data_IF_162117210225
#
_entry.id   IF_162117210225
#
_cell.length_a   1.000
_cell.length_b   1.000
_cell.length_c   1.000
_cell.angle_alpha   90.00
_cell.angle_beta   90.00
_cell.angle_gamma   90.00
#
_symmetry.space_group_name_H-M   'P 1'
#
loop_
_entity.id
_entity.type
_entity.pdbx_description
1 polymer ?
#
# COMPACT_ATOMS: atom_id res chain seq x y z
N UNK A 1 -32.30 9.89 -6.11
CA UNK A 1 -31.24 9.88 -5.13
C UNK A 1 -30.59 9.53 -5.61
N UNK A 2 -29.02 9.90 -6.14
CA UNK A 2 -28.03 9.37 -6.63
C UNK A 2 -27.36 8.02 -5.78
N UNK A 3 -26.94 6.71 -6.05
CA UNK A 3 -26.24 6.14 -5.53
C UNK A 3 -25.03 6.54 -5.92
N UNK A 4 -23.86 6.95 -5.07
CA UNK A 4 -22.48 7.48 -5.11
C UNK A 4 -22.34 5.99 -5.38
N UNK A 5 -22.23 5.40 -6.61
CA UNK A 5 -20.91 4.19 -6.93
C UNK A 5 -19.30 4.66 -5.74
N UNK A 6 -19.22 3.47 -5.23
CA UNK A 6 -18.30 3.69 -4.10
C UNK A 6 -16.81 2.97 -5.10
N UNK A 7 -15.92 3.86 -5.69
CA UNK A 7 -14.89 4.16 -6.47
C UNK A 7 -13.82 3.19 -5.76
N UNK A 8 -13.67 1.98 -6.63
CA UNK A 8 -12.49 1.03 -5.74
C UNK A 8 -11.04 2.25 -5.37
N UNK A 9 -10.56 1.79 -4.50
CA UNK A 9 -9.37 2.13 -3.97
C UNK A 9 -8.09 1.60 -4.48
N UNK A 10 -7.59 2.46 -5.33
CA UNK A 10 -6.07 1.48 -5.48
C UNK A 10 -5.03 1.35 -4.61
N UNK A 11 -4.61 2.08 -3.85
CA UNK A 11 -3.65 2.19 -2.86
C UNK A 11 -4.11 1.90 -1.79
N UNK A 12 -4.37 0.63 -1.26
CA UNK A 12 -4.78 -0.11 -0.04
C UNK A 12 -3.79 -0.26 1.15
N UNK A 13 -4.19 0.51 2.40
CA UNK A 13 -2.78 -0.13 3.57
C UNK A 13 -3.31 -1.61 3.75
N UNK A 14 -2.24 -2.27 4.02
CA UNK A 14 -2.28 -3.85 4.02
C UNK A 14 -1.74 -3.78 5.87
N UNK A 15 -0.87 -3.33 6.41
CA UNK A 15 -0.27 -2.63 7.45
C UNK A 15 0.31 -1.44 8.03
N UNK A 16 0.12 -0.93 9.06
CA UNK A 16 0.28 0.02 9.73
C UNK A 16 1.41 0.05 10.85
N UNK A 17 2.58 0.95 11.08
CA UNK A 17 3.22 0.85 12.64
C UNK A 17 3.70 2.33 12.69
N UNK A 18 2.81 2.74 13.88
CA UNK A 18 2.64 3.99 14.57
C UNK A 18 4.17 3.90 15.31
N UNK A 19 4.72 5.35 15.15
CA UNK A 19 6.03 6.07 14.98
C UNK A 19 6.01 6.81 16.17
N UNK A 20 4.83 7.70 17.16
CA UNK A 20 4.64 8.42 17.79
C UNK A 20 3.95 9.78 16.69
N UNK A 21 4.87 10.73 16.41
CA UNK A 21 4.15 11.65 15.31
C UNK A 21 4.06 11.13 13.97
N UNK A 22 4.09 9.92 13.73
CA UNK A 22 3.93 9.99 12.14
C UNK A 22 3.64 8.02 11.87
N UNK A 23 4.11 7.56 11.12
CA UNK A 23 3.66 5.84 11.20
C UNK A 23 4.90 5.31 9.83
N UNK A 24 4.69 4.10 9.68
CA UNK A 24 4.90 3.38 9.06
C UNK A 24 4.20 2.74 7.93
N UNK A 25 3.71 2.50 6.44
CA UNK A 25 2.60 1.72 6.01
C UNK A 25 3.42 0.62 4.96
N UNK A 26 2.71 -0.15 4.78
CA UNK A 26 2.61 -0.93 3.85
C UNK A 26 1.27 -1.31 3.01
N UNK A 27 1.49 -0.02 2.27
CA UNK A 27 0.59 -0.17 0.85
C UNK A 27 0.71 -1.13 -0.80
N UNK A 28 -0.43 -1.48 -0.91
CA UNK A 28 -0.67 -2.89 -1.72
C UNK A 28 -1.35 -1.50 -3.12
N UNK A 29 -0.66 -1.66 -4.17
CA UNK A 29 -1.08 -0.98 -5.61
C UNK A 29 -2.05 -2.15 -5.93
N UNK A 30 -3.53 -2.61 -5.75
CA UNK A 30 -4.74 -3.40 -6.00
C UNK A 30 -4.33 -3.71 -7.49
N UNK A 31 -4.06 -2.62 -8.43
CA UNK A 31 -3.97 -2.81 -10.31
C UNK A 31 -2.95 -4.19 -10.37
N UNK A 32 -1.47 -3.74 -9.73
CA UNK A 32 -0.49 -4.56 -9.75
C UNK A 32 0.23 -5.51 -8.76
N UNK A 33 -0.22 -5.05 -7.61
CA UNK A 33 -0.56 -6.44 -6.60
C UNK A 33 1.52 -5.69 -5.67
N UNK A 34 2.00 -4.71 -6.47
CA UNK A 34 3.15 -4.75 -5.65
C UNK A 34 2.86 -3.81 -4.40
N UNK A 35 3.91 -4.71 -3.34
CA UNK A 35 3.77 -3.91 -1.33
C UNK A 35 4.58 -2.47 -1.33
N UNK A 36 4.46 -1.89 -1.13
CA UNK A 36 5.05 -0.38 -0.86
C UNK A 36 5.58 -0.30 0.41
N UNK A 37 6.44 0.85 0.94
CA UNK A 37 6.80 1.12 1.92
C UNK A 37 6.26 2.66 2.38
N UNK A 38 5.42 3.16 3.08
CA UNK A 38 5.65 4.79 3.11
C UNK A 38 5.67 4.97 4.47
N UNK A 39 6.21 6.28 4.50
CA UNK A 39 6.54 7.10 5.92
C UNK A 39 5.24 7.89 5.91
N UNK A 40 4.70 8.51 6.72
CA UNK A 40 3.80 9.66 7.15
C UNK A 40 4.53 10.44 8.00
N UNK A 41 3.81 11.59 8.87
CA UNK A 41 4.15 12.63 10.09
C UNK A 41 4.98 13.85 9.23
N UNK A 42 5.94 14.35 10.59
CA UNK A 42 6.57 15.58 9.96
C UNK A 42 7.54 15.04 9.31
N UNK A 43 8.13 16.01 8.36
CA UNK A 43 9.49 16.07 6.83
C UNK A 43 9.26 14.97 5.95
N UNK A 44 10.30 14.75 4.88
CA UNK A 44 9.99 14.16 3.94
C UNK A 44 9.15 12.95 3.69
N UNK A 45 8.66 12.39 2.36
CA UNK A 45 7.37 11.60 2.54
C UNK A 45 8.42 10.82 1.40
N UNK A 46 8.76 9.92 1.54
CA UNK A 46 8.75 8.72 0.43
C UNK A 46 7.70 7.37 0.04
N UNK A 47 8.30 6.71 -0.81
CA UNK A 47 7.08 5.46 -1.09
C UNK A 47 8.41 4.65 -1.80
N UNK A 48 8.49 3.21 -1.46
CA UNK A 48 9.85 2.35 -1.49
C UNK A 48 9.01 1.00 -1.88
N UNK A 49 9.45 0.02 -3.16
CA UNK A 49 8.96 -1.14 -3.52
C UNK A 49 9.40 -1.68 -2.74
N UNK A 50 8.98 -2.93 -1.99
CA UNK A 50 9.37 -3.83 -0.92
C UNK A 50 9.71 -4.83 -1.86
N UNK A 51 11.52 -5.51 -1.32
CA UNK A 51 11.63 -6.43 -2.02
C UNK A 51 12.16 -7.64 -1.09
N UNK A 52 12.00 -8.92 -1.88
CA UNK A 52 12.32 -10.27 -1.08
C UNK A 52 13.77 -10.30 -0.81
N UNK A 53 14.86 -11.70 -0.61
CA UNK A 53 15.59 -11.75 -0.25
C UNK A 53 16.61 -11.85 -1.77
N UNK A 54 15.62 -11.94 -2.83
CA UNK A 54 16.34 -12.43 -3.99
C UNK A 54 16.59 -10.82 -4.54
N UNK A 55 16.07 -9.71 -4.30
CA UNK A 55 15.98 -8.21 -4.91
C UNK A 55 14.48 -8.56 -5.73
N UNK A 56 14.00 -9.15 -5.51
CA UNK A 56 12.57 -8.90 -6.43
C UNK A 56 11.80 -8.31 -5.87
N UNK A 57 10.98 -7.59 -6.56
CA UNK A 57 9.59 -6.81 -5.92
C UNK A 57 8.57 -7.96 -4.98
N UNK A 58 8.35 -7.47 -3.77
CA UNK A 58 6.82 -8.37 -3.18
C UNK A 58 5.53 -7.92 -3.90
N UNK A 59 5.00 -9.06 -4.60
CA UNK A 59 3.82 -8.71 -5.01
C UNK A 59 2.50 -10.01 -4.08
N UNK A 60 1.85 -9.03 -3.91
CA UNK A 60 0.14 -9.65 -3.57
C UNK A 60 -0.44 -10.29 -4.84
N UNK A 61 -0.59 -11.71 -4.54
CA UNK A 61 -1.65 -12.22 -5.96
C UNK A 61 -3.52 -11.57 -5.79
N UNK A 62 -3.66 -10.18 -6.34
CA UNK A 62 -5.00 -9.89 -6.11
C UNK A 62 -5.45 -11.23 -6.57
N UNK A 63 -6.48 -11.32 -5.72
CA UNK A 63 -7.06 -12.53 -5.80
C UNK A 63 -8.04 -12.09 -7.11
N UNK A 64 -7.91 -12.78 -8.25
CA UNK A 64 -9.59 -13.13 -8.84
C UNK A 64 -10.64 -13.52 -8.71
N UNK A 65 -11.20 -13.06 -8.19
CA UNK A 65 -12.79 -13.35 -7.34
C UNK A 65 -13.05 -14.39 -8.66
N UNK A 66 -12.70 -15.63 -8.51
CA UNK A 66 -13.71 -16.56 -9.26
C UNK A 66 -14.80 -16.54 -8.46
#
# INVERSE_FOLDING_TARGET
>A
MFKKQKKEERFVIKEEQSLGLGAIYIVVDTRTGVNYLMNTGIGPKGITPLLDSDGKVIVDKLGIKQ
#
